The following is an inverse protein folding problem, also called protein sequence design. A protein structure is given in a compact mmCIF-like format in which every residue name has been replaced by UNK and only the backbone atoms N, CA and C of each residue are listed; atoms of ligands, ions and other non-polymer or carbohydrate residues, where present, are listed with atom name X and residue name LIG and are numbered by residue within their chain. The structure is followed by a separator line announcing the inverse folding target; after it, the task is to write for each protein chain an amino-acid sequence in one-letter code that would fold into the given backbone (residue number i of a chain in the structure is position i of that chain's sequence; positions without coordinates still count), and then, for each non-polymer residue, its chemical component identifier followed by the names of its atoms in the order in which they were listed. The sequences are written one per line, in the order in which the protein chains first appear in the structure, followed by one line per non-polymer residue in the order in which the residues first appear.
data_IF_831302587216
#
_entry.id   IF_831302587216
#
_cell.length_a   1.000
_cell.length_b   1.000
_cell.length_c   1.000
_cell.angle_alpha   90.00
_cell.angle_beta   90.00
_cell.angle_gamma   90.00
#
_symmetry.space_group_name_H-M   'P 1'
#
loop_
_entity.id
_entity.type
_entity.pdbx_description
1 polymer ?
#
# COMPACT_ATOMS: atom_id res chain seq x y z
N UNK A 1 9.12 16.54 17.24
CA UNK A 1 9.27 16.45 15.60
C UNK A 1 8.85 14.89 15.13
N UNK A 2 7.36 14.49 14.82
CA UNK A 2 7.25 12.89 14.56
C UNK A 2 7.32 13.12 13.42
N UNK A 3 8.96 11.85 13.09
CA UNK A 3 9.24 11.42 11.62
C UNK A 3 8.19 10.41 11.69
N UNK A 4 6.65 10.78 10.90
CA UNK A 4 6.24 10.15 10.31
C UNK A 4 6.67 10.30 8.50
N UNK A 5 7.56 8.98 8.37
CA UNK A 5 7.64 9.28 7.34
C UNK A 5 6.50 9.13 6.35
N UNK A 6 6.43 9.20 5.00
CA UNK A 6 5.24 9.34 3.98
C UNK A 6 4.83 8.37 3.36
N UNK A 7 3.96 7.60 2.70
CA UNK A 7 3.54 6.44 2.75
C UNK A 7 4.36 6.13 1.55
N UNK A 8 4.81 6.77 0.65
CA UNK A 8 5.46 6.62 0.01
C UNK A 8 6.72 6.46 -0.26
N UNK A 9 7.74 6.69 0.86
CA UNK A 9 8.79 6.69 1.89
C UNK A 9 8.83 5.15 2.20
N UNK A 10 7.38 4.74 3.13
CA UNK A 10 7.12 3.23 3.67
C UNK A 10 7.53 2.30 2.39
N UNK A 11 6.68 2.98 1.47
CA UNK A 11 6.70 1.70 0.56
C UNK A 11 7.64 1.44 -0.55
N UNK A 12 8.49 2.50 -0.60
CA UNK A 12 9.71 2.50 -1.06
C UNK A 12 11.04 2.21 -0.54
N UNK A 13 10.84 1.71 0.85
CA UNK A 13 11.60 1.20 2.09
C UNK A 13 11.73 -0.55 1.61
N UNK A 14 10.17 -1.13 1.92
CA UNK A 14 9.87 -1.96 1.84
C UNK A 14 10.16 -2.81 0.07
N UNK A 15 9.84 -1.60 -0.64
CA UNK A 15 10.40 -2.56 -2.49
C UNK A 15 11.81 -2.89 -2.25
N UNK A 16 12.61 -1.69 -1.27
CA UNK A 16 14.20 -1.92 -1.56
C UNK A 16 14.84 -3.05 -0.83
N UNK A 17 13.94 -3.36 0.34
CA UNK A 17 14.00 -4.80 1.07
C UNK A 17 14.11 -5.89 0.22
N UNK A 18 13.22 -6.46 -0.23
CA UNK A 18 12.48 -6.81 -1.58
C UNK A 18 13.74 -7.11 -2.48
N UNK A 19 13.96 -6.35 -2.90
CA UNK A 19 15.33 -6.16 -4.00
C UNK A 19 16.44 -6.33 -3.67
N UNK A 20 16.76 -6.51 -2.21
CA UNK A 20 17.99 -6.95 -1.76
C UNK A 20 18.00 -7.91 -1.12
N UNK A 21 17.10 -8.32 -1.07
CA UNK A 21 16.91 -9.76 -0.29
C UNK A 21 17.57 -10.28 -2.00
N UNK A 22 16.80 -10.55 -3.02
CA UNK A 22 17.58 -11.22 -4.03
C UNK A 22 18.39 -11.00 -4.95
N UNK A 23 19.57 -9.93 -3.90
CA UNK A 23 20.34 -9.22 -4.21
C UNK A 23 20.81 -8.83 -5.86
N UNK A 24 19.71 -8.21 -5.82
CA UNK A 24 19.46 -6.92 -7.27
C UNK A 24 20.21 -5.90 -7.17
N UNK A 25 20.69 -5.30 -8.86
CA UNK A 25 20.79 -3.79 -8.53
C UNK A 25 19.41 -3.46 -9.31
N UNK A 26 19.19 -1.66 -8.79
CA UNK A 26 17.77 -1.12 -9.16
C UNK A 26 18.11 -1.11 -10.55
N UNK A 27 18.72 -1.22 -11.98
CA UNK A 27 18.99 -1.83 -12.94
C UNK A 27 18.20 -3.55 -12.92
N UNK A 28 18.57 -4.53 -12.93
CA UNK A 28 17.82 -5.49 -12.42
C UNK A 28 16.82 -5.21 -12.53
N UNK A 29 16.45 -4.97 -10.98
CA UNK A 29 14.66 -5.19 -10.75
C UNK A 29 14.15 -4.13 -11.48
N UNK A 30 14.40 -3.31 -11.95
CA UNK A 30 13.92 -2.42 -12.95
C UNK A 30 13.45 -3.33 -14.29
N UNK A 31 14.15 -4.27 -14.77
CA UNK A 31 13.92 -4.89 -15.99
C UNK A 31 13.03 -5.93 -15.82
N UNK A 32 13.61 -6.66 -14.59
CA UNK A 32 12.10 -8.15 -13.97
C UNK A 32 11.33 -6.97 -13.33
N UNK A 33 10.82 -6.06 -13.02
CA UNK A 33 9.78 -5.51 -12.85
C UNK A 33 8.88 -4.57 -14.13
N UNK A 34 9.63 -5.09 -15.03
CA UNK A 34 9.07 -4.38 -16.83
C UNK A 34 8.39 -2.75 -16.64
N UNK A 35 9.54 -2.11 -15.41
CA UNK A 35 9.59 -0.52 -15.17
C UNK A 35 10.36 0.28 -15.61
N UNK A 36 10.60 1.20 -15.45
CA UNK A 36 11.00 2.51 -15.68
C UNK A 36 12.42 2.76 -14.65
N UNK A 37 13.54 2.79 -14.68
CA UNK A 37 14.64 2.25 -13.72
C UNK A 37 14.95 3.69 -13.15
N UNK A 38 14.58 4.88 -13.78
CA UNK A 38 14.56 6.65 -13.59
C UNK A 38 13.36 6.45 -12.32
N UNK A 39 12.46 6.26 -12.78
CA UNK A 39 11.03 6.29 -12.11
C UNK A 39 11.05 5.25 -10.71
N UNK A 40 11.31 4.10 -10.94
CA UNK A 40 11.68 2.90 -9.88
C UNK A 40 12.78 3.47 -9.17
N UNK A 41 13.73 4.50 -9.14
CA UNK A 41 14.69 4.89 -8.26
C UNK A 41 14.29 6.37 -7.54
N UNK A 42 13.19 6.75 -8.24
CA UNK A 42 12.14 7.81 -7.39
C UNK A 42 11.32 7.38 -6.70
N UNK A 43 10.62 6.28 -7.08
CA UNK A 43 9.74 5.95 -6.08
C UNK A 43 10.66 5.35 -4.80
N UNK A 44 11.51 4.51 -5.33
CA UNK A 44 12.08 3.38 -4.04
C UNK A 44 12.92 4.88 -2.77
N UNK A 45 12.80 6.11 -3.13
CA UNK A 45 13.02 7.44 -2.52
C UNK A 45 12.46 8.20 -2.11
N UNK A 46 10.81 7.24 -2.29
CA UNK A 46 9.34 8.25 -2.38
C UNK A 46 9.16 9.32 -2.55
N UNK A 47 9.88 9.75 -3.15
CA UNK A 47 10.31 11.35 -4.43
C UNK A 47 9.23 11.50 -5.61
N UNK A 48 8.94 10.15 -5.77
CA UNK A 48 8.10 10.58 -7.46
C UNK A 48 6.42 9.74 -6.78
N UNK A 49 5.35 10.27 -7.26
CA UNK A 49 3.92 9.95 -6.76
C UNK A 49 3.53 8.90 -7.62
N UNK A 50 2.85 7.51 -7.49
CA UNK A 50 2.43 6.52 -8.24
C UNK A 50 1.49 6.34 -7.89
N UNK A 51 0.68 5.09 -9.12
CA UNK A 51 -0.61 4.49 -9.19
C UNK A 51 -0.81 3.58 -7.85
N UNK A 52 -1.90 3.29 -7.70
CA UNK A 52 -2.17 1.86 -7.05
C UNK A 52 -1.86 0.54 -8.15
N UNK A 53 -2.32 0.89 -9.37
CA UNK A 53 -1.67 -0.40 -10.38
C UNK A 53 -0.73 -0.70 -10.41
N UNK A 54 0.32 0.27 -9.63
CA UNK A 54 1.90 0.38 -9.61
C UNK A 54 2.33 -0.95 -7.85
N UNK A 55 1.37 -0.27 -7.03
CA UNK A 55 1.40 -0.65 -6.04
C UNK A 55 1.44 -2.38 -6.30
N UNK A 56 0.11 -2.81 -6.82
CA UNK A 56 -0.68 -4.21 -7.15
C UNK A 56 0.46 -4.56 -8.15
N UNK A 57 1.14 -4.00 -8.99
CA UNK A 57 2.06 -5.09 -10.05
C UNK A 57 3.25 -5.53 -9.28
N UNK A 58 3.59 -4.75 -7.97
CA UNK A 58 4.63 -4.87 -7.41
C UNK A 58 4.20 -5.64 -6.57
N UNK A 59 3.17 -5.84 -5.46
CA UNK A 59 2.98 -6.77 -4.60
C UNK A 59 2.51 -8.10 -5.51
N UNK A 60 1.79 -8.34 -6.47
CA UNK A 60 2.16 -9.52 -7.13
C UNK A 60 3.45 -10.29 -7.53
N UNK A 61 4.41 -9.37 -8.02
CA UNK A 61 5.56 -9.65 -8.35
C UNK A 61 6.31 -10.22 -7.16
N UNK A 62 6.35 -9.53 -6.42
CA UNK A 62 6.74 -9.85 -4.90
C UNK A 62 6.31 -11.58 -4.50
N UNK A 63 4.81 -11.63 -4.37
CA UNK A 63 4.25 -12.12 -3.93
C UNK A 63 3.87 -11.62 -2.63
N UNK A 64 3.84 -10.17 -2.90
CA UNK A 64 3.13 -10.06 -1.32
C UNK A 64 2.03 -9.16 -0.58
N UNK A 65 1.32 -9.41 0.32
CA UNK A 65 0.23 -8.75 0.50
C UNK A 65 0.62 -7.02 0.19
N UNK A 66 -0.79 -6.26 -0.69
CA UNK A 66 -0.82 -4.96 -0.72
C UNK A 66 -0.60 -4.05 0.21
N UNK A 67 -1.51 -4.19 1.90
CA UNK A 67 -1.19 -3.65 2.76
C UNK A 67 0.36 -3.90 3.39
N UNK A 68 0.90 -4.62 2.88
CA UNK A 68 2.16 -5.41 4.00
C UNK A 68 2.96 -4.22 3.32
N UNK A 69 3.09 -3.84 2.10
CA UNK A 69 3.92 -2.56 1.07
C UNK A 69 4.03 -1.23 1.74
N UNK A 70 2.74 -1.09 2.54
CA UNK A 70 2.36 0.35 3.70
C UNK A 70 2.57 -0.02 4.99
N UNK A 71 3.35 -1.28 5.17
CA UNK A 71 2.96 -1.22 6.90
C UNK A 71 4.52 -1.32 7.03
N UNK A 72 5.02 -0.54 8.67
CA UNK A 72 6.55 -0.72 9.01
C UNK A 72 6.78 -2.33 9.92
N UNK A 73 5.65 -2.88 10.17
CA UNK A 73 5.93 -4.69 10.36
C UNK A 73 6.30 -5.11 9.22
N UNK A 74 6.78 -4.79 7.78
CA UNK A 74 7.57 -5.17 7.01
C UNK A 74 8.58 -5.81 7.11
N UNK A 75 9.55 -5.11 7.95
CA UNK A 75 11.09 -5.46 8.18
C UNK A 75 10.86 -6.97 8.89
N UNK A 76 9.85 -7.34 9.70
CA UNK A 76 9.60 -8.93 10.52
C UNK A 76 9.95 -9.79 8.86
N UNK A 77 10.56 -10.37 8.76
CA UNK A 77 10.46 -11.51 7.66
C UNK A 77 9.29 -12.42 8.23
N UNK A 78 8.90 -12.91 9.35
CA UNK A 78 8.56 -14.31 9.87
C UNK A 78 6.89 -13.48 9.64
N UNK A 79 7.03 -12.31 9.89
CA UNK A 79 5.27 -12.38 9.90
C UNK A 79 4.67 -11.68 8.59
N UNK A 80 5.97 -11.14 7.36
CA UNK A 80 5.38 -10.72 5.88
C UNK A 80 5.52 -12.03 5.34
N UNK A 81 5.88 -13.21 5.22
CA UNK A 81 5.72 -14.63 4.65
C UNK A 81 4.37 -14.96 5.47
N UNK A 82 3.94 -14.47 6.06
CA UNK A 82 2.50 -14.98 5.95
C UNK A 82 1.31 -14.41 5.33
N UNK A 83 1.55 -13.30 4.81
CA UNK A 83 0.57 -12.37 3.64
C UNK A 83 1.32 -12.76 2.51
N UNK A 84 0.99 -13.48 2.13
CA UNK A 84 1.14 -13.87 0.07
C UNK A 84 0.16 -12.56 -0.48
N UNK A 85 0.78 -12.30 -1.74
CA UNK A 85 -0.40 -11.57 -2.53
C UNK A 85 -1.83 -11.90 -3.04
N UNK A 86 -2.77 -11.61 -3.04
CA UNK A 86 -4.26 -12.38 -3.46
C UNK A 86 -4.99 -11.22 -4.35
N UNK A 87 -5.52 -11.77 -5.28
CA UNK A 87 -5.87 -11.35 -6.79
C UNK A 87 -7.22 -10.70 -5.96
N UNK A 88 -7.07 -9.47 -6.44
CA UNK A 88 -8.44 -9.00 -5.69
C UNK A 88 -9.21 -7.83 -6.43
N UNK A 89 -9.99 -6.82 -6.66
CA UNK A 89 -10.49 -5.43 -6.28
C UNK A 89 -9.98 -4.66 -5.53
N UNK A 90 -8.80 -4.11 -5.35
CA UNK A 90 -8.01 -3.80 -3.97
C UNK A 90 -8.88 -2.00 -3.76
N UNK A 91 -9.58 -0.93 -5.28
CA UNK A 91 -10.29 -0.33 -5.07
C UNK A 91 -11.49 -0.51 -4.18
N UNK A 92 -12.00 -1.95 -4.37
CA UNK A 92 -13.29 -1.88 -3.64
C UNK A 92 -12.36 -3.02 -2.02
N UNK A 93 -11.58 -3.33 -2.28
CA UNK A 93 -11.64 -3.66 -0.83
C UNK A 93 -11.24 -2.02 0.28
N UNK A 94 -10.64 -1.36 -0.53
CA UNK A 94 -9.92 0.26 0.06
C UNK A 94 -11.44 0.65 0.77
N UNK A 95 -12.49 0.69 -0.59
CA UNK A 95 -13.88 1.57 -0.38
C UNK A 95 -14.50 0.80 0.93
N UNK A 96 -14.93 -0.57 1.04
CA UNK A 96 -14.91 -1.53 1.88
C UNK A 96 -14.24 -1.18 3.20
N UNK A 97 -13.18 -1.02 3.37
CA UNK A 97 -12.65 -1.08 4.97
C UNK A 97 -12.25 0.56 5.51
N UNK A 98 -12.89 1.52 3.84
CA UNK A 98 -13.13 2.79 4.73
C UNK A 98 -14.46 3.25 4.66
N UNK A 99 -15.89 2.16 4.42
CA UNK A 99 -16.69 2.61 5.04
C UNK A 99 -16.78 1.67 6.39
N UNK A 100 -16.01 0.96 6.28
CA UNK A 100 -16.09 -0.24 7.74
C UNK A 100 -15.80 0.76 8.82
N UNK A 101 -14.76 1.83 9.11
CA UNK A 101 -13.70 2.40 9.30
C UNK A 101 -15.06 3.38 10.12
N UNK A 102 -14.54 4.83 11.52
CA UNK A 102 -14.77 5.65 11.64
C UNK A 102 -14.43 7.15 10.47
N UNK A 103 -14.05 6.91 9.77
CA UNK A 103 -13.75 8.32 9.03
C UNK A 103 -14.85 8.25 7.87
N UNK A 104 -15.14 9.68 8.32
CA UNK A 104 -16.22 10.46 7.53
C UNK A 104 -15.78 11.13 6.49
N UNK A 105 -16.44 10.92 5.08
CA UNK A 105 -15.90 11.73 3.50
C UNK A 105 -15.94 13.19 4.17
N UNK A 106 -16.60 13.99 4.77
CA UNK A 106 -16.69 15.28 4.99
C UNK A 106 -14.82 15.91 5.69
N UNK A 107 -13.93 14.57 6.53
CA UNK A 107 -12.95 14.96 7.06
C UNK A 107 -11.90 14.80 6.03
N UNK A 108 -11.56 14.36 4.59
CA UNK A 108 -10.85 14.23 3.90
C UNK A 108 -10.25 15.22 3.39
N UNK A 109 -9.25 16.06 3.10
CA UNK A 109 -9.14 17.00 2.79
C UNK A 109 -8.40 16.95 1.16
N UNK A 110 -9.45 16.91 0.47
CA UNK A 110 -9.76 16.49 -1.10
C UNK A 110 -10.87 17.16 -1.79
N UNK A 111 -10.66 17.73 -3.10
CA UNK A 111 -11.85 17.89 -3.33
C UNK A 111 -12.92 17.27 -3.19
N UNK A 112 -14.81 17.32 -2.92
CA UNK A 112 -15.33 16.63 -2.79
C UNK A 112 -15.62 15.85 -3.90
N UNK A 113 -15.53 16.13 -5.12
CA UNK A 113 -15.78 15.45 -6.79
C UNK A 113 -14.49 14.25 -6.53
N UNK A 114 -13.30 14.58 -6.33
CA UNK A 114 -12.64 13.41 -6.24
C UNK A 114 -12.72 12.42 -4.85
N UNK A 115 -13.05 12.70 -3.74
CA UNK A 115 -13.80 12.03 -3.02
C UNK A 115 -14.86 11.28 -3.37
N UNK A 116 -16.24 11.96 -3.76
CA UNK A 116 -17.00 10.86 -4.35
C UNK A 116 -17.14 10.21 -5.40
N UNK A 117 -16.04 10.46 -6.61
CA UNK A 117 -15.40 9.59 -7.87
C UNK A 117 -14.94 8.47 -6.78
N UNK A 118 -14.09 8.18 -6.01
CA UNK A 118 -13.03 7.35 -5.31
C UNK A 118 -14.40 6.55 -4.77
N UNK A 119 -15.07 6.95 -4.10
CA UNK A 119 -16.08 6.28 -2.88
C UNK A 119 -17.13 5.27 -4.06
N UNK A 120 -17.50 6.07 -4.66
CA UNK A 120 -18.53 5.52 -5.41
C UNK A 120 -17.97 4.79 -6.48
N UNK A 121 -16.93 4.29 -6.73
CA UNK A 121 -16.00 3.41 -7.52
C UNK A 121 -16.23 4.20 -8.91
N UNK A 122 -16.01 5.53 -9.32
CA UNK A 122 -15.96 6.47 -10.80
C UNK A 122 -14.62 6.34 -10.81
N UNK A 123 -13.12 6.25 -9.66
CA UNK A 123 -11.94 6.26 -9.87
C UNK A 123 -11.71 5.05 -9.29
N UNK A 124 -10.91 4.49 -10.25
CA UNK A 124 -10.46 2.64 -9.70
C UNK A 124 -8.80 3.10 -9.89
N UNK A 125 -8.39 3.76 -9.94
CA UNK A 125 -6.81 3.65 -10.17
C UNK A 125 -6.11 5.09 -9.63
N UNK A 126 -6.67 5.66 -8.86
CA UNK A 126 -5.64 6.93 -7.69
C UNK A 126 -4.25 6.67 -7.73
N UNK A 127 -4.04 7.59 -7.24
CA UNK A 127 -2.23 7.48 -6.77
C UNK A 127 -2.32 7.52 -4.95
N UNK A 128 -1.11 7.25 -4.93
CA UNK A 128 -1.08 7.01 -3.38
C UNK A 128 -1.04 8.00 -2.62
N UNK A 129 -0.81 8.88 -2.76
CA UNK A 129 -0.86 10.59 -2.30
C UNK A 129 -2.61 10.77 -2.07
N UNK A 130 -2.92 10.73 -3.50
CA UNK A 130 -4.41 11.15 -3.21
C UNK A 130 -4.92 9.89 -2.02
N UNK A 131 -4.88 8.89 -2.46
CA UNK A 131 -5.28 7.35 -1.12
C UNK A 131 -4.58 7.83 0.28
N UNK A 132 -3.89 8.34 0.37
CA UNK A 132 -3.56 8.82 1.49
C UNK A 132 -4.24 10.06 2.85
N UNK A 133 -4.47 11.00 1.78
CA UNK A 133 -5.82 12.09 2.35
C UNK A 133 -6.68 11.35 2.66
N UNK A 134 -7.41 10.30 2.72
CA UNK A 134 -8.48 9.42 3.59
C UNK A 134 -8.08 9.17 4.80
N UNK A 135 -6.79 8.95 5.10
CA UNK A 135 -6.22 8.83 6.22
C UNK A 135 -5.39 9.97 7.52
N UNK A 136 -5.05 11.09 6.88
CA UNK A 136 -4.36 11.89 7.11
C UNK A 136 -4.83 12.71 8.83
N UNK A 137 -6.43 12.51 8.57
CA UNK A 137 -7.27 12.69 9.91
C UNK A 137 -7.50 12.02 10.92
N UNK A 138 -7.02 10.87 10.93
CA UNK A 138 -7.43 9.51 11.36
C UNK A 138 -6.42 9.00 12.16
N UNK A 139 -7.03 7.99 13.16
CA UNK A 139 -5.65 6.91 13.44
C UNK A 139 -5.98 5.74 12.76
N UNK A 140 -6.97 5.59 11.56
CA UNK A 140 -6.30 4.18 10.60
C UNK A 140 -5.10 4.65 9.63
N UNK A 141 -4.38 3.92 9.50
CA UNK A 141 -3.24 4.08 8.40
C UNK A 141 -3.62 3.52 7.09
N UNK A 142 -3.03 4.32 6.35
CA UNK A 142 -3.48 3.72 4.94
C UNK A 142 -2.81 1.92 4.19
N UNK A 143 -2.31 1.29 5.35
CA UNK A 143 -1.94 0.27 4.82
C UNK A 143 -3.21 -0.86 5.42
N UNK A 144 -4.02 -0.36 6.68
CA UNK A 144 -5.55 -0.85 7.08
C UNK A 144 -6.66 -0.66 6.16
N UNK A 145 -6.34 0.27 5.36
CA UNK A 145 -7.50 0.25 4.33
C UNK A 145 -7.59 -0.66 3.17
N UNK A 146 -6.29 -1.61 2.95
CA UNK A 146 -5.62 -2.29 1.77
C UNK A 146 -5.94 -3.90 2.45
N UNK A 147 -6.28 -3.70 3.50
CA UNK A 147 -6.16 -5.61 4.15
C UNK A 147 -7.79 -6.21 3.08
N UNK A 148 -7.50 -7.28 2.69
CA UNK A 148 -8.27 -8.25 2.26
C UNK A 148 -8.80 -8.87 3.31
N UNK A 149 -10.28 -9.53 3.22
CA UNK A 149 -10.32 -10.51 4.69
C UNK A 149 -9.65 -11.55 4.69
N UNK A 150 -8.86 -11.89 4.02
CA UNK A 150 -8.15 -12.94 4.17
C UNK A 150 -6.68 -12.36 4.92
N UNK A 151 -6.34 -11.13 4.90
CA UNK A 151 -5.42 -10.58 5.50
C UNK A 151 -5.78 -10.39 7.22
N UNK A 152 -6.95 -10.00 7.05
CA UNK A 152 -7.80 -9.85 8.51
C UNK A 152 -7.51 -11.19 9.23
N UNK A 153 -8.58 -11.80 8.84
CA UNK A 153 -8.64 -13.43 9.24
C UNK A 153 -6.90 -14.10 9.70
N UNK A 154 -5.83 -14.09 8.64
CA UNK A 154 -4.61 -14.24 8.88
C UNK A 154 -4.19 -13.53 9.91
N UNK A 155 -3.97 -12.17 10.40
CA UNK A 155 -3.85 -11.59 11.28
C UNK A 155 -4.12 -11.96 12.68
N UNK A 156 -5.54 -11.97 12.54
CA UNK A 156 -6.86 -12.54 13.98
C UNK A 156 -5.99 -13.83 14.33
N UNK A 157 -5.50 -14.68 13.82
CA UNK A 157 -5.60 -15.85 14.10
C UNK A 157 -3.78 -15.93 14.83
N UNK A 158 -3.08 -15.09 14.14
CA UNK A 158 -1.60 -15.06 15.10
C UNK A 158 -1.62 -14.10 16.38
N UNK A 159 -3.13 -13.66 16.76
CA UNK A 159 -3.07 -12.64 17.69
C UNK A 159 -3.81 -13.83 19.25
N UNK A 160 -4.49 -15.02 18.43
CA UNK A 160 -5.29 -15.58 19.34
C UNK A 160 -4.32 -16.88 19.73
N UNK A 161 -3.05 -16.81 19.10
CA UNK A 161 -2.08 -18.06 19.45
C UNK A 161 -0.98 -17.51 20.68
N UNK A 162 -0.70 -16.39 21.08
CA UNK A 162 -0.22 -15.96 21.90
C UNK A 162 -1.02 -15.08 23.06
#
# INVERSE_FOLDING_TARGET
MNNTSSEKEIFGNNIQILINQRNWTIQHAANELKYDRNKLSKILTGSQNFELRTVIKFARFFNISVFLLFSRLFENEQYRILFPFIESDYMSVFRKNFESSSLKQSDINLDSTTVSHIICGRRNNPTIDTLQHFTENSNTILSELFKTETDKFTEQHLITIH
#
